data_IF_101620251512
#
_entry.id   IF_101620251512
#
_cell.length_a   1.000
_cell.length_b   1.000
_cell.length_c   1.000
_cell.angle_alpha   90.00
_cell.angle_beta   90.00
_cell.angle_gamma   90.00
#
_symmetry.space_group_name_H-M   'P 1'
#
loop_
_entity.id
_entity.type
_entity.pdbx_description
1 polymer ?
#
# COMPACT_ATOMS: atom_id res chain seq x y z
N UNK A 1 30.20 20.50 0.85
CA UNK A 1 29.52 21.22 1.67
C UNK A 1 28.28 20.71 1.72
N UNK A 2 27.86 20.28 2.99
CA UNK A 2 26.16 19.50 3.92
C UNK A 2 25.17 20.78 3.19
N UNK A 3 24.11 20.01 2.37
CA UNK A 3 23.21 20.04 1.89
C UNK A 3 22.35 20.53 2.96
N UNK A 4 21.52 22.01 3.14
CA UNK A 4 21.11 22.90 4.46
C UNK A 4 19.42 21.73 3.48
N UNK A 5 18.87 21.32 4.65
CA UNK A 5 17.21 20.80 4.42
C UNK A 5 16.61 21.10 5.77
N UNK A 6 15.19 21.17 5.69
CA UNK A 6 14.12 21.11 6.33
C UNK A 6 13.49 19.59 6.90
N UNK A 7 13.71 19.51 7.62
CA UNK A 7 12.49 18.39 8.34
C UNK A 7 11.13 18.97 8.72
N UNK A 8 10.24 18.07 8.33
CA UNK A 8 9.06 18.84 8.70
C UNK A 8 8.70 17.94 10.19
N UNK A 9 7.73 18.55 10.74
CA UNK A 9 6.76 18.42 11.85
C UNK A 9 5.40 18.30 11.76
N UNK A 10 4.64 17.99 12.66
CA UNK A 10 3.12 17.72 12.53
C UNK A 10 2.85 19.41 13.02
N UNK A 11 3.30 20.36 13.43
CA UNK A 11 2.90 21.56 13.46
C UNK A 11 3.70 22.42 12.30
N UNK A 12 4.35 21.90 11.90
CA UNK A 12 5.37 22.50 10.31
C UNK A 12 5.52 21.98 9.64
N UNK A 13 4.25 22.11 8.47
CA UNK A 13 4.00 21.59 7.37
C UNK A 13 4.10 22.83 6.12
N UNK A 14 5.04 23.64 6.26
CA UNK A 14 5.09 24.73 5.05
C UNK A 14 6.96 24.85 4.43
N UNK A 15 7.12 25.72 3.72
CA UNK A 15 8.46 25.84 3.37
C UNK A 15 8.22 27.33 3.12
N UNK A 16 9.24 28.33 3.17
CA UNK A 16 9.42 29.65 2.36
C UNK A 16 10.27 29.56 1.47
N UNK A 17 9.08 29.68 0.28
CA UNK A 17 10.00 30.35 -1.04
C UNK A 17 11.04 31.29 -0.67
N UNK A 18 11.65 31.05 -2.06
CA UNK A 18 12.69 32.78 -2.60
C UNK A 18 11.98 33.87 -2.17
N UNK A 19 10.73 34.16 -2.64
CA UNK A 19 10.23 35.66 -2.62
C UNK A 19 9.64 35.84 -1.07
N UNK A 20 10.46 34.84 0.05
CA UNK A 20 9.40 35.32 1.25
C UNK A 20 8.21 34.62 1.35
N UNK A 21 7.25 34.09 0.48
CA UNK A 21 6.23 33.41 0.22
C UNK A 21 6.30 31.80 1.13
N UNK A 22 4.83 31.90 1.71
CA UNK A 22 4.75 30.58 1.88
C UNK A 22 4.38 29.86 1.26
N UNK A 23 5.23 28.82 0.89
CA UNK A 23 4.86 27.61 0.24
C UNK A 23 4.14 26.03 1.24
N UNK A 24 2.70 25.62 1.16
CA UNK A 24 2.46 24.81 1.81
C UNK A 24 2.92 23.43 0.91
N UNK A 25 3.20 22.61 2.06
CA UNK A 25 3.73 21.36 1.59
C UNK A 25 2.13 20.70 0.84
N UNK A 26 2.78 19.89 -0.25
CA UNK A 26 1.75 18.80 -0.46
C UNK A 26 1.03 17.51 0.72
N UNK A 27 -0.35 17.63 0.70
CA UNK A 27 -0.58 16.65 1.78
C UNK A 27 -0.48 15.18 1.97
N UNK A 28 0.58 14.70 0.71
CA UNK A 28 0.97 13.73 0.84
C UNK A 28 2.56 13.36 2.24
N UNK A 29 3.21 14.50 2.16
CA UNK A 29 4.18 14.92 3.22
C UNK A 29 3.14 14.62 4.45
N UNK A 30 2.09 14.90 5.22
CA UNK A 30 1.37 15.38 6.21
C UNK A 30 1.60 13.38 6.79
N UNK A 31 1.38 12.36 6.03
CA UNK A 31 1.21 10.97 6.06
C UNK A 31 2.39 10.23 6.83
N UNK A 32 3.53 10.98 6.38
CA UNK A 32 4.75 10.67 6.57
C UNK A 32 5.89 11.34 6.72
N UNK A 33 5.42 12.72 7.60
CA UNK A 33 6.29 13.86 7.03
C UNK A 33 7.39 13.53 7.59
N UNK A 34 8.09 12.70 8.87
CA UNK A 34 9.22 11.86 9.47
C UNK A 34 10.42 11.31 8.50
N UNK A 35 9.72 11.23 6.76
CA UNK A 35 10.14 10.42 5.71
C UNK A 35 10.43 11.59 4.49
N UNK A 36 10.17 12.83 4.70
CA UNK A 36 10.46 13.66 3.72
C UNK A 36 11.11 14.79 4.40
N UNK A 37 11.78 15.57 3.09
CA UNK A 37 12.17 16.93 3.57
C UNK A 37 12.56 17.25 2.55
N UNK A 38 12.50 19.01 2.49
CA UNK A 38 12.89 19.92 1.75
C UNK A 38 14.67 20.07 1.79
N UNK A 39 15.17 20.52 0.65
CA UNK A 39 16.22 20.43 0.48
C UNK A 39 16.41 22.11 -0.15
N UNK A 40 16.86 23.11 0.25
CA UNK A 40 17.07 24.14 -0.48
C UNK A 40 17.82 24.72 -1.12
N UNK A 41 18.80 24.30 -1.41
CA UNK A 41 19.36 24.76 -2.41
C UNK A 41 19.00 24.21 -4.06
N UNK A 42 18.67 22.36 -4.05
CA UNK A 42 17.70 22.43 -5.29
C UNK A 42 16.60 22.26 -4.95
N UNK A 43 15.94 23.42 -3.87
CA UNK A 43 13.86 24.00 -3.57
C UNK A 43 13.00 22.06 -4.02
N UNK A 44 14.16 20.83 -3.62
CA UNK A 44 13.33 19.53 -3.73
C UNK A 44 12.77 19.02 -2.68
N UNK A 45 11.65 18.49 -2.75
CA UNK A 45 10.78 17.92 -2.09
C UNK A 45 11.36 16.44 -2.26
N UNK A 46 12.31 16.00 -1.15
CA UNK A 46 12.31 14.12 -1.10
C UNK A 46 11.92 13.44 -0.07
N UNK A 47 11.84 12.18 -0.48
CA UNK A 47 11.50 11.40 0.23
C UNK A 47 12.71 9.92 0.57
N UNK A 48 12.46 9.92 1.60
CA UNK A 48 13.38 7.97 2.16
C UNK A 48 13.19 7.22 1.92
N UNK A 49 14.27 6.23 1.10
CA UNK A 49 13.77 4.80 1.02
C UNK A 49 13.97 4.06 2.74
N UNK A 50 13.03 3.43 2.93
CA UNK A 50 13.13 2.45 4.00
C UNK A 50 13.99 1.55 4.57
N UNK A 51 14.72 1.18 3.43
CA UNK A 51 15.58 0.02 3.38
C UNK A 51 16.99 0.55 2.65
N UNK A 52 17.68 1.36 2.20
CA UNK A 52 18.84 1.67 1.77
C UNK A 52 18.86 3.09 2.53
N UNK A 53 18.07 3.71 2.86
CA UNK A 53 18.17 5.13 3.32
C UNK A 53 18.32 6.23 2.39
N UNK A 54 18.50 6.00 1.24
CA UNK A 54 18.96 7.09 -0.26
C UNK A 54 17.61 8.33 -0.01
N UNK A 55 17.84 9.23 -0.16
CA UNK A 55 16.44 10.49 -0.31
C UNK A 55 16.55 10.62 -1.56
N UNK A 56 15.21 10.35 -2.31
CA UNK A 56 15.16 10.84 -3.62
C UNK A 56 14.47 11.81 -4.08
N UNK A 57 14.41 13.19 -4.76
CA UNK A 57 13.81 13.59 -5.30
C UNK A 57 12.15 13.44 -6.00
N UNK A 58 10.95 13.50 -5.56
CA UNK A 58 10.49 13.87 -5.94
C UNK A 58 9.29 14.68 -6.47
N UNK A 59 9.43 16.05 -6.12
CA UNK A 59 9.04 17.34 -6.46
C UNK A 59 9.54 18.51 -6.17
N UNK A 60 9.54 19.70 -6.92
CA UNK A 60 10.23 20.81 -7.02
C UNK A 60 9.17 22.17 -6.77
N UNK A 61 9.63 22.92 -6.34
CA UNK A 61 8.84 24.54 -5.82
C UNK A 61 9.53 24.56 -7.70
N UNK A 62 8.60 25.13 -8.62
CA UNK A 62 8.25 26.28 -9.66
C UNK A 62 7.53 27.09 -9.09
N UNK A 63 7.50 28.49 -9.58
CA UNK A 63 6.62 29.84 -9.66
C UNK A 63 5.96 29.51 -8.29
N UNK A 64 6.51 29.29 -6.96
CA UNK A 64 6.09 29.12 -6.06
C UNK A 64 5.07 27.78 -5.61
N UNK A 65 5.01 26.71 -6.30
CA UNK A 65 4.06 25.84 -6.30
C UNK A 65 5.03 24.41 -6.22
N UNK A 66 4.50 23.52 -5.80
CA UNK A 66 5.49 21.75 -5.80
C UNK A 66 4.67 21.02 -7.20
N UNK A 67 5.98 21.30 -7.99
CA UNK A 67 5.80 20.58 -9.43
C UNK A 67 6.36 18.97 -9.10
N UNK A 68 5.44 18.28 -9.68
CA UNK A 68 5.87 16.85 -9.89
C UNK A 68 7.51 16.98 -10.68
N UNK A 69 8.56 16.22 -10.16
CA UNK A 69 9.90 15.78 -10.66
C UNK A 69 9.85 14.43 -10.91
N UNK A 70 9.29 13.47 -10.19
CA UNK A 70 9.49 12.03 -10.02
C UNK A 70 10.40 11.29 -11.11
N UNK A 71 11.50 10.77 -10.25
CA UNK A 71 11.85 9.59 -11.82
C UNK A 71 11.21 8.31 -11.73
N UNK A 72 10.50 7.62 -12.35
CA UNK A 72 9.99 6.51 -12.26
C UNK A 72 10.88 5.35 -12.36
N UNK A 73 12.33 5.78 -12.89
CA UNK A 73 13.37 4.80 -12.96
C UNK A 73 13.78 4.80 -11.10
N UNK A 74 13.54 5.83 -10.61
CA UNK A 74 14.14 5.67 -8.77
C UNK A 74 13.49 5.07 -7.83
N UNK A 75 11.86 5.27 -7.91
CA UNK A 75 10.59 5.21 -7.11
C UNK A 75 9.34 5.70 -7.73
N UNK A 76 8.21 4.18 -7.07
CA UNK A 76 6.96 4.45 -7.73
C UNK A 76 5.71 4.86 -7.35
N UNK A 77 4.99 5.03 -7.79
CA UNK A 77 3.87 5.77 -7.50
C UNK A 77 2.64 4.77 -6.81
N UNK A 78 1.86 5.07 -6.01
CA UNK A 78 1.34 3.82 -5.35
C UNK A 78 -0.04 4.82 -5.13
N UNK A 79 -1.53 4.18 -5.84
CA UNK A 79 -2.17 5.00 -5.84
C UNK A 79 -2.79 4.77 -3.90
N UNK A 80 -3.66 6.15 -3.48
CA UNK A 80 -3.94 5.97 -2.08
C UNK A 80 -5.45 5.78 -2.23
N UNK A 81 -6.11 4.55 -1.82
CA UNK A 81 -7.79 4.07 -1.69
C UNK A 81 -8.69 5.40 -1.45
N UNK A 82 -8.28 6.47 -0.41
CA UNK A 82 -9.20 6.96 -0.04
C UNK A 82 -9.04 8.65 -0.47
N UNK A 83 -8.39 8.88 -1.68
CA UNK A 83 -8.68 10.52 -1.54
C UNK A 83 -8.28 10.42 -3.42
N UNK A 84 -8.42 9.64 -4.53
CA UNK A 84 -7.87 9.58 -5.65
C UNK A 84 -6.59 10.50 -6.02
N UNK A 85 -5.75 10.29 -5.58
CA UNK A 85 -4.23 10.87 -5.07
C UNK A 85 -3.51 9.83 -5.29
N UNK A 86 -2.07 10.36 -5.60
CA UNK A 86 -1.14 9.53 -5.47
C UNK A 86 0.07 9.95 -4.38
N UNK A 87 0.32 8.41 -3.91
CA UNK A 87 1.09 8.74 -2.84
C UNK A 87 2.68 8.20 -3.28
N UNK A 88 3.62 8.63 -2.82
CA UNK A 88 5.29 7.72 -3.38
C UNK A 88 5.78 6.83 -2.82
N UNK A 89 5.91 5.58 -3.32
CA UNK A 89 6.30 4.47 -2.33
C UNK A 89 7.58 4.86 -1.30
N UNK A 90 7.73 4.66 -0.14
CA UNK A 90 8.86 4.17 0.69
C UNK A 90 9.18 3.53 0.39
N UNK A 91 9.76 2.35 -0.36
CA UNK A 91 10.85 1.95 -1.22
C UNK A 91 11.45 2.90 -2.77
N UNK A 92 12.81 2.94 -2.55
CA UNK A 92 13.20 2.61 -4.28
C UNK A 92 13.01 1.43 -4.80
N UNK A 93 13.14 1.56 -6.48
CA UNK A 93 12.94 0.27 -7.24
C UNK A 93 13.96 -0.77 -6.98
N UNK A 94 15.37 -0.44 -7.04
CA UNK A 94 16.44 -1.15 -6.51
C UNK A 94 16.19 -1.69 -5.43
N UNK A 95 15.21 -1.30 -4.15
CA UNK A 95 15.15 -1.76 -3.31
C UNK A 95 13.90 -2.79 -3.22
N UNK A 96 13.36 -2.24 -4.23
CA UNK A 96 11.95 -3.28 -4.59
C UNK A 96 11.98 -4.59 -5.26
N UNK A 97 12.94 -4.90 -6.14
CA UNK A 97 13.75 -5.76 -7.26
C UNK A 97 14.20 -6.47 -6.42
N UNK A 98 15.28 -6.22 -5.68
CA UNK A 98 15.93 -6.94 -4.59
C UNK A 98 15.02 -7.61 -3.79
N UNK A 99 13.87 -7.79 -3.44
CA UNK A 99 12.34 -8.24 -2.65
C UNK A 99 12.18 -9.34 -3.49
N UNK A 100 11.81 -8.80 -4.45
CA UNK A 100 11.64 -9.81 -5.81
C UNK A 100 12.51 -10.93 -5.86
N UNK A 101 13.52 -11.05 -6.25
CA UNK A 101 14.51 -11.76 -6.13
C UNK A 101 15.12 -12.55 -5.38
N UNK A 102 14.67 -12.24 -4.24
CA UNK A 102 15.14 -13.41 -3.12
C UNK A 102 13.46 -14.06 -2.80
N UNK A 103 12.84 -13.91 -3.53
CA UNK A 103 12.02 -15.29 -3.50
C UNK A 103 11.96 -16.44 -4.45
N UNK A 104 13.12 -16.95 -4.55
CA UNK A 104 14.04 -18.18 -4.59
C UNK A 104 13.97 -18.65 -3.02
N UNK A 105 13.59 -19.66 -3.00
CA UNK A 105 13.44 -21.07 -1.99
C UNK A 105 12.57 -20.32 -0.78
N UNK A 106 11.34 -20.18 -1.02
CA UNK A 106 10.89 -20.88 0.26
C UNK A 106 9.93 -21.87 -0.64
N UNK A 107 9.63 -23.14 -0.82
CA UNK A 107 8.57 -23.74 -1.26
C UNK A 107 7.62 -24.00 -0.17
N UNK A 108 6.92 -22.84 -0.05
CA UNK A 108 5.62 -22.59 0.49
C UNK A 108 4.62 -22.86 -0.73
N UNK A 109 3.66 -23.91 -0.56
CA UNK A 109 2.88 -24.42 -1.46
C UNK A 109 2.69 -23.61 -2.16
N UNK A 110 2.38 -23.63 -3.86
CA UNK A 110 1.96 -22.09 -4.90
C UNK A 110 0.51 -22.78 -4.40
N UNK A 111 -0.39 -21.69 -3.32
CA UNK A 111 -1.41 -21.53 -3.69
C UNK A 111 -1.48 -21.10 -4.60
N UNK A 112 -2.03 -21.44 -6.15
CA UNK A 112 -2.54 -21.13 -7.25
C UNK A 112 -3.54 -20.09 -7.06
N UNK A 113 -2.31 -18.37 -7.30
CA UNK A 113 -3.18 -16.92 -7.38
C UNK A 113 -3.89 -16.83 -8.47
N UNK A 114 -5.09 -16.89 -8.29
CA UNK A 114 -5.95 -17.21 -9.52
C UNK A 114 -6.33 -15.23 -8.95
N UNK A 115 -7.14 -15.15 -9.60
CA UNK A 115 -7.55 -13.32 -9.91
C UNK A 115 -7.27 -12.53 -8.53
N UNK A 116 -6.78 -11.36 -8.46
CA UNK A 116 -7.19 -10.53 -7.04
C UNK A 116 -8.70 -10.25 -6.98
N UNK A 117 -9.27 -10.55 -6.05
CA UNK A 117 -10.59 -10.48 -5.28
C UNK A 117 -10.20 -9.58 -4.17
N UNK A 118 -10.66 -8.27 -3.89
CA UNK A 118 -10.94 -7.61 -2.86
C UNK A 118 -12.45 -8.34 -2.02
N UNK A 119 -11.83 -8.38 -1.15
CA UNK A 119 -12.82 -8.94 0.39
C UNK A 119 -13.07 -7.54 1.19
N UNK A 120 -14.42 -7.57 1.01
CA UNK A 120 -15.74 -6.45 2.24
C UNK A 120 -15.46 -7.44 3.55
N UNK A 121 -15.05 -6.95 4.23
CA UNK A 121 -15.34 -7.73 5.83
C UNK A 121 -15.84 -7.03 7.01
N UNK A 122 -17.10 -7.13 7.28
CA UNK A 122 -17.52 -6.82 8.73
C UNK A 122 -16.20 -6.37 9.92
N UNK A 123 -15.96 -5.18 10.60
CA UNK A 123 -14.84 -5.13 11.12
C UNK A 123 -14.77 -6.10 12.13
N UNK A 124 -15.65 -6.92 12.87
CA UNK A 124 -15.53 -7.77 13.82
C UNK A 124 -14.96 -9.21 12.82
N UNK A 125 -14.97 -9.10 11.91
CA UNK A 125 -14.64 -10.53 11.14
C UNK A 125 -13.50 -10.45 11.03
N UNK A 126 -12.80 -9.12 9.75
CA UNK A 126 -11.59 -8.36 10.10
C UNK A 126 -10.77 -8.97 11.40
N UNK A 127 -10.97 -8.34 12.56
CA UNK A 127 -10.09 -8.25 13.88
C UNK A 127 -9.96 -10.59 14.33
N UNK A 128 -11.60 -10.88 13.86
CA UNK A 128 -10.84 -12.32 13.91
C UNK A 128 -9.88 -13.11 13.27
N UNK A 129 -10.01 -12.34 11.88
CA UNK A 129 -9.02 -13.66 10.68
C UNK A 129 -7.88 -12.95 11.59
N UNK A 130 -7.63 -11.67 11.71
CA UNK A 130 -6.05 -11.26 12.22
C UNK A 130 -5.18 -12.11 13.48
N UNK A 131 -6.57 -11.93 14.81
CA UNK A 131 -5.64 -12.72 15.71
C UNK A 131 -5.60 -14.18 15.41
N UNK A 132 -6.56 -14.99 14.64
CA UNK A 132 -6.50 -16.51 14.13
C UNK A 132 -4.83 -16.21 13.27
N UNK A 133 -4.46 -15.70 12.11
CA UNK A 133 -3.77 -15.19 11.49
C UNK A 133 -2.16 -15.49 12.45
N UNK A 134 -2.04 -14.86 13.28
CA UNK A 134 -1.28 -14.22 14.29
C UNK A 134 -1.03 -15.38 15.06
N UNK A 135 -1.77 -15.75 15.81
CA UNK A 135 -1.96 -17.33 16.52
C UNK A 135 -1.63 -18.82 15.58
N UNK A 136 -2.00 -18.92 14.55
CA UNK A 136 -1.52 -19.59 13.72
C UNK A 136 0.08 -19.61 12.94
N UNK A 137 0.88 -18.16 13.49
CA UNK A 137 1.74 -17.99 12.47
C UNK A 137 1.48 -17.84 11.14
N UNK A 138 0.60 -17.91 9.93
CA UNK A 138 0.65 -17.92 9.31
C UNK A 138 -0.52 -16.06 8.36
N UNK A 139 -0.34 -16.25 7.41
CA UNK A 139 -1.51 -15.18 6.97
C UNK A 139 -2.65 -15.33 6.54
N UNK A 140 -3.25 -13.92 6.54
CA UNK A 140 -4.61 -14.53 6.39
C UNK A 140 -5.57 -15.10 5.41
N UNK A 141 -4.61 -14.75 3.75
CA UNK A 141 -5.34 -15.92 3.00
C UNK A 141 -4.94 -17.21 3.12
N UNK A 142 -3.69 -17.14 3.81
CA UNK A 142 -3.74 -19.53 4.45
C UNK A 142 -4.86 -19.62 5.40
N UNK A 143 -5.20 -18.75 6.40
CA UNK A 143 -6.03 -18.43 7.43
C UNK A 143 -7.47 -18.52 6.87
N UNK A 144 -7.93 -17.87 5.71
CA UNK A 144 -8.96 -17.94 4.37
C UNK A 144 -9.49 -19.65 4.22
N UNK A 145 -8.38 -20.01 3.28
CA UNK A 145 -8.27 -21.29 2.76
C UNK A 145 -8.69 -22.55 3.45
N UNK A 146 -8.12 -22.29 4.97
CA UNK A 146 -8.18 -23.32 6.04
C UNK A 146 -9.57 -23.33 6.49
N UNK A 147 -10.21 -22.43 6.56
CA UNK A 147 -11.46 -22.07 6.61
C UNK A 147 -12.14 -22.39 6.12
N UNK A 148 -12.10 -22.07 4.39
CA UNK A 148 -12.73 -22.99 3.12
C UNK A 148 -12.49 -24.40 3.12
N UNK A 149 -11.06 -24.97 3.64
CA UNK A 149 -11.20 -26.32 3.31
C UNK A 149 -12.20 -27.22 4.09
N UNK A 150 -12.10 -26.18 5.69
CA UNK A 150 -12.76 -26.91 6.98
C UNK A 150 -14.24 -27.14 6.47
N UNK A 151 -14.94 -26.01 5.65
CA UNK A 151 -15.83 -26.06 5.18
C UNK A 151 -16.54 -26.89 4.15
N UNK A 152 -15.57 -27.41 3.04
CA UNK A 152 -15.60 -27.63 1.86
C UNK A 152 -15.63 -29.29 2.11
N UNK A 153 -16.67 -29.75 2.73
CA UNK A 153 -17.11 -31.21 2.74
C UNK A 153 -17.62 -31.69 1.89
N UNK A 154 -17.97 -32.97 1.41
CA UNK A 154 -18.83 -33.32 0.44
C UNK A 154 -20.39 -32.88 0.77
N UNK A 155 -20.42 -33.49 2.25
CA UNK A 155 -22.05 -32.85 2.45
C UNK A 155 -22.38 -31.65 2.30
N UNK A 156 -21.14 -30.48 2.61
CA UNK A 156 -22.22 -29.17 2.52
C UNK A 156 -21.86 -28.79 1.09
N UNK A 157 -20.92 -29.27 0.40
CA UNK A 157 -21.10 -29.04 -1.15
C UNK A 157 -22.57 -30.01 -1.62
N UNK A 158 -23.12 -30.87 -1.20
CA UNK A 158 -24.28 -31.56 -1.85
C UNK A 158 -25.26 -30.41 -1.35
N UNK A 159 -25.27 -30.10 0.01
CA UNK A 159 -26.80 -29.74 0.50
C UNK A 159 -26.58 -27.53 -0.26
N UNK A 160 -25.56 -27.13 -0.70
CA UNK A 160 -25.19 -25.91 -1.74
C UNK A 160 -25.86 -26.12 -2.58
N UNK A 161 -25.63 -27.62 -3.70
CA UNK A 161 -26.86 -27.70 -4.98
C UNK A 161 -27.60 -27.70 -4.31
N UNK A 162 -28.23 -28.54 -3.45
CA UNK A 162 -29.63 -29.02 -3.37
C UNK A 162 -30.26 -27.51 -3.13
N UNK A 163 -29.74 -26.71 -2.22
CA UNK A 163 -30.12 -25.52 -1.59
C UNK A 163 -30.41 -24.28 -3.44
N UNK A 164 -29.12 -24.42 -4.45
CA UNK A 164 -29.59 -23.45 -5.61
C UNK A 164 -30.58 -24.30 -6.20
N UNK A 165 -30.57 -25.91 -6.52
CA UNK A 165 -31.71 -26.10 -7.75
C UNK A 165 -32.56 -25.84 -6.99
N UNK A 166 -32.99 -26.32 -5.33
CA UNK A 166 -34.50 -25.00 -4.94
C UNK A 166 -34.81 -23.48 -5.32
N UNK A 167 -33.67 -23.03 -5.17
CA UNK A 167 -34.07 -21.90 -5.99
C UNK A 167 -34.44 -21.52 -7.18
N UNK A 168 -33.43 -22.48 -8.05
CA UNK A 168 -33.75 -22.03 -9.60
C UNK A 168 -35.18 -23.01 -9.48
N UNK A 169 -35.57 -23.51 -9.13
CA UNK A 169 -36.73 -24.74 -9.45
C UNK A 169 -38.22 -23.55 -9.16
N UNK A 170 -37.91 -22.87 -7.63
CA UNK A 170 -38.85 -21.93 -7.70
C UNK A 170 -38.78 -20.58 -8.42
N UNK A 171 -37.76 -20.52 -9.01
CA UNK A 171 -37.79 -19.13 -10.18
C UNK A 171 -37.97 -19.53 -11.43
N UNK A 172 -38.00 -20.89 -12.24
CA UNK A 172 -38.44 -21.45 -13.00
C UNK A 172 -39.49 -21.90 -13.01
N UNK A 173 -40.31 -22.32 -12.32
CA UNK A 173 -41.65 -22.63 -12.37
C UNK A 173 -42.52 -21.14 -12.37
N UNK A 174 -42.89 -21.21 -13.51
CA UNK A 174 -44.25 -20.52 -13.65
C UNK A 174 -45.28 -21.61 -14.60
#
# INVERSE_FOLDING_TARGET
>A
MEKEFIKFSKDFMYVIGDNGDRVDVPQLVAKAFNRHRYVKETKELQVQCVQCKIWIAIMKIIDGKFVDIHDKSMIDKIFIRDRQEFYFSNRCLNCKEKLTVKKESNIINQIEKNNKYSLYLKPSNKEYLEFKAAALGIDIAETLNRIIEKDKTVDNIQKLKDEFAKRVDRKFKL
#
